data_IF_298399099113
#
_entry.id   IF_298399099113
#
_cell.length_a   1.000
_cell.length_b   1.000
_cell.length_c   1.000
_cell.angle_alpha   90.00
_cell.angle_beta   90.00
_cell.angle_gamma   90.00
#
_symmetry.space_group_name_H-M   'P 1'
#
loop_
_entity.id
_entity.type
_entity.pdbx_description
1 polymer ?
#
# COMPACT_ATOMS: atom_id res chain seq x y z
N UNK A 1 46.73 -52.37 19.28
CA UNK A 1 45.26 -52.01 20.28
C UNK A 1 44.26 -51.46 19.42
N UNK A 2 43.38 -52.14 18.78
CA UNK A 2 41.88 -52.35 18.60
C UNK A 2 40.74 -51.37 19.51
N UNK A 3 39.92 -50.84 18.91
CA UNK A 3 38.40 -51.90 18.76
C UNK A 3 38.00 -51.16 17.43
N UNK A 4 37.83 -52.00 15.92
CA UNK A 4 36.47 -52.47 15.87
C UNK A 4 35.17 -51.75 16.51
N UNK A 5 34.34 -51.42 15.07
CA UNK A 5 32.69 -51.93 14.90
C UNK A 5 32.31 -52.40 13.84
N UNK A 6 31.86 -52.89 13.17
CA UNK A 6 31.51 -53.21 11.73
C UNK A 6 30.05 -53.99 12.07
N UNK A 7 29.65 -54.28 10.84
CA UNK A 7 28.04 -54.71 10.28
C UNK A 7 26.47 -54.03 10.52
N UNK A 8 25.57 -54.19 9.96
CA UNK A 8 25.25 -54.64 8.73
C UNK A 8 23.70 -54.54 8.54
N UNK A 9 22.83 -54.42 7.76
CA UNK A 9 23.27 -55.33 6.25
C UNK A 9 22.33 -54.54 5.03
N UNK A 10 22.37 -55.29 3.95
CA UNK A 10 20.98 -54.58 3.22
C UNK A 10 20.03 -55.80 2.98
N UNK A 11 18.95 -55.50 2.42
CA UNK A 11 18.07 -56.11 1.97
C UNK A 11 17.23 -55.87 0.18
N UNK A 12 17.60 -56.91 -0.65
CA UNK A 12 17.02 -56.86 -1.57
C UNK A 12 15.72 -57.29 -1.52
N UNK A 13 14.45 -57.20 -2.44
CA UNK A 13 13.43 -57.88 -2.89
C UNK A 13 12.59 -57.43 -4.32
N UNK A 14 13.23 -58.14 -5.49
CA UNK A 14 12.28 -58.11 -6.50
C UNK A 14 10.98 -58.83 -6.12
N UNK A 15 9.83 -58.26 -6.91
CA UNK A 15 8.74 -58.75 -7.81
C UNK A 15 7.89 -58.41 -8.98
N UNK A 16 7.84 -59.20 -9.72
CA UNK A 16 7.80 -58.99 -10.96
C UNK A 16 5.72 -59.04 -11.23
N UNK A 17 5.28 -57.92 -12.43
CA UNK A 17 3.95 -58.33 -12.54
C UNK A 17 3.86 -57.67 -14.46
N UNK A 18 3.46 -58.75 -15.10
CA UNK A 18 3.29 -58.25 -16.40
C UNK A 18 1.41 -58.91 -16.72
N UNK A 19 1.09 -57.69 -17.12
CA UNK A 19 0.05 -57.58 -17.89
C UNK A 19 -0.17 -57.45 -18.97
N UNK A 20 -0.70 -58.11 -20.20
CA UNK A 20 -1.06 -57.60 -21.60
C UNK A 20 -2.55 -57.32 -21.76
N UNK A 21 -2.29 -56.22 -22.68
CA UNK A 21 -3.44 -55.72 -23.09
C UNK A 21 -3.43 -54.95 -24.66
N UNK A 22 -3.79 -55.40 -25.74
CA UNK A 22 -4.09 -55.27 -27.62
C UNK A 22 -5.21 -54.12 -27.12
N UNK A 23 -4.80 -52.61 -27.81
CA UNK A 23 -5.64 -52.08 -28.43
C UNK A 23 -4.87 -51.36 -29.34
N UNK A 24 -5.39 -50.97 -31.01
CA UNK A 24 -5.17 -50.40 -32.15
C UNK A 24 -4.96 -49.22 -32.25
N UNK A 25 -4.10 -48.92 -33.13
CA UNK A 25 -4.06 -47.64 -34.24
C UNK A 25 -2.56 -46.34 -33.81
N UNK A 26 -2.37 -45.89 -35.05
CA UNK A 26 -1.65 -44.81 -34.62
C UNK A 26 -2.23 -43.64 -34.80
N UNK A 27 -1.25 -42.49 -33.80
CA UNK A 27 -1.33 -41.62 -33.57
C UNK A 27 0.22 -40.87 -33.11
N UNK A 28 1.19 -40.78 -33.50
CA UNK A 28 2.53 -39.97 -33.12
C UNK A 28 2.12 -38.50 -33.09
N UNK A 29 1.48 -38.36 -31.92
CA UNK A 29 1.59 -36.79 -31.58
C UNK A 29 2.88 -35.72 -30.81
N UNK A 30 3.62 -35.30 -31.17
CA UNK A 30 4.78 -34.72 -30.65
C UNK A 30 4.47 -34.54 -29.32
N UNK A 31 5.02 -35.48 -27.85
CA UNK A 31 5.18 -34.40 -26.43
C UNK A 31 5.94 -33.71 -26.74
N UNK A 32 5.52 -32.04 -27.07
CA UNK A 32 6.10 -31.09 -26.57
C UNK A 32 5.81 -30.97 -25.08
N UNK A 33 6.55 -31.13 -24.47
CA UNK A 33 6.66 -30.65 -22.50
C UNK A 33 5.66 -29.56 -22.73
N UNK A 34 4.45 -29.58 -21.99
CA UNK A 34 3.82 -28.45 -21.29
C UNK A 34 4.17 -27.89 -20.16
N UNK A 35 4.96 -27.01 -19.94
CA UNK A 35 5.17 -26.29 -18.76
C UNK A 35 3.89 -25.73 -18.53
N UNK A 36 2.88 -25.87 -17.35
CA UNK A 36 1.90 -24.78 -17.13
C UNK A 36 2.72 -23.83 -16.51
N UNK A 37 2.29 -23.15 -17.71
CA UNK A 37 2.17 -21.40 -17.56
C UNK A 37 1.28 -21.22 -17.09
N UNK A 38 1.65 -21.09 -15.24
CA UNK A 38 0.30 -20.23 -14.99
C UNK A 38 0.05 -19.23 -14.79
N UNK A 39 -0.85 -19.03 -15.88
CA UNK A 39 -0.90 -17.23 -16.41
C UNK A 39 -1.51 -16.65 -15.44
N UNK A 40 -0.98 -16.47 -13.93
CA UNK A 40 -1.84 -15.91 -13.34
C UNK A 40 -2.25 -14.04 -14.49
N UNK A 41 -3.86 -13.86 -14.43
CA UNK A 41 -4.42 -13.02 -14.93
C UNK A 41 -3.60 -11.95 -14.55
N UNK A 42 -2.45 -11.23 -14.62
CA UNK A 42 -2.00 -10.08 -14.19
C UNK A 42 -3.56 -8.94 -14.76
N UNK A 43 -4.45 -8.58 -14.03
CA UNK A 43 -5.55 -7.30 -14.24
C UNK A 43 -4.95 -6.49 -14.54
N UNK A 44 -4.36 -5.66 -15.35
CA UNK A 44 -3.65 -4.34 -15.68
C UNK A 44 -4.75 -3.86 -14.38
N UNK A 45 -4.10 -3.25 -13.65
CA UNK A 45 -4.13 -2.45 -12.43
C UNK A 45 -4.36 -1.14 -13.02
N UNK A 46 -5.12 -0.28 -13.13
CA UNK A 46 -4.92 1.13 -13.69
C UNK A 46 -4.21 2.03 -12.28
N UNK A 47 -3.80 2.44 -12.59
CA UNK A 47 -3.07 3.56 -11.78
C UNK A 47 -4.05 4.58 -11.45
N UNK A 48 -4.10 4.57 -10.20
CA UNK A 48 -5.17 5.77 -9.19
C UNK A 48 -5.10 6.68 -9.56
N UNK A 49 -5.81 7.61 -10.42
CA UNK A 49 -5.45 9.10 -11.34
C UNK A 49 -6.89 9.94 -10.66
N UNK A 50 -6.03 10.88 -9.38
CA UNK A 50 -6.73 11.60 -8.78
C UNK A 50 -7.68 12.60 -10.04
N UNK A 51 -8.93 12.54 -9.84
CA UNK A 51 -10.12 14.04 -10.38
C UNK A 51 -10.41 15.28 -9.95
N UNK A 52 -10.05 16.13 -10.12
CA UNK A 52 -10.36 17.56 -9.71
C UNK A 52 -12.27 17.45 -9.31
N UNK A 53 -12.18 18.19 -8.16
CA UNK A 53 -13.83 18.11 -8.14
C UNK A 53 -14.47 19.73 -8.55
N UNK A 54 -15.62 19.94 -8.70
CA UNK A 54 -16.03 21.22 -8.88
C UNK A 54 -16.34 21.95 -7.90
N UNK A 55 -15.81 23.29 -7.37
CA UNK A 55 -16.15 24.20 -6.44
C UNK A 55 -17.50 23.80 -5.68
N UNK A 56 -18.14 23.78 -6.17
CA UNK A 56 -19.89 23.80 -5.70
C UNK A 56 -20.02 22.21 -4.55
N UNK A 57 -19.29 21.06 -5.48
CA UNK A 57 -19.37 20.05 -4.68
C UNK A 57 -18.82 20.05 -2.94
N UNK A 58 -17.11 20.65 -3.42
CA UNK A 58 -16.66 20.49 -1.77
C UNK A 58 -17.90 21.76 -1.00
N UNK A 59 -18.51 22.96 -1.57
CA UNK A 59 -19.31 23.50 -0.58
C UNK A 59 -20.19 22.79 0.00
N UNK A 60 -20.95 21.63 -0.57
CA UNK A 60 -21.30 20.21 0.03
C UNK A 60 -20.78 19.89 1.04
N UNK A 61 -19.69 18.70 0.79
CA UNK A 61 -18.86 18.74 2.12
C UNK A 61 -18.51 19.16 3.11
N UNK A 62 -18.31 20.75 3.32
CA UNK A 62 -18.40 21.50 4.45
C UNK A 62 -19.48 20.68 5.60
N UNK A 63 -20.64 20.56 4.89
CA UNK A 63 -21.66 19.92 5.75
C UNK A 63 -21.53 18.85 6.66
N UNK A 64 -20.38 17.98 6.26
CA UNK A 64 -20.42 16.93 6.70
C UNK A 64 -19.09 17.04 7.91
N UNK A 65 -18.29 18.20 7.64
CA UNK A 65 -17.42 18.78 8.78
C UNK A 65 -17.51 19.58 9.55
N UNK A 66 -18.51 19.55 10.38
CA UNK A 66 -18.87 21.05 10.88
C UNK A 66 -17.71 21.60 11.87
N UNK A 67 -17.09 20.86 12.76
CA UNK A 67 -15.76 21.61 13.57
C UNK A 67 -14.56 21.25 12.75
N UNK A 68 -14.21 21.39 11.24
CA UNK A 68 -13.37 21.20 10.25
C UNK A 68 -13.08 21.78 9.38
N UNK A 69 -12.18 22.61 9.22
CA UNK A 69 -11.76 23.02 7.82
C UNK A 69 -11.25 22.03 6.76
N UNK A 70 -12.14 22.31 5.75
CA UNK A 70 -11.31 21.51 4.89
C UNK A 70 -10.25 21.81 3.96
N UNK A 71 -9.26 21.48 3.00
CA UNK A 71 -7.93 21.93 2.23
C UNK A 71 -8.53 21.65 1.11
N UNK A 72 -9.39 22.09 0.16
CA UNK A 72 -9.97 22.34 -0.84
C UNK A 72 -9.24 21.53 -2.41
N UNK A 73 -7.76 22.50 -2.35
CA UNK A 73 -6.47 22.38 -2.77
C UNK A 73 -6.49 20.89 -3.28
N UNK A 74 -6.45 19.80 -2.13
CA UNK A 74 -5.70 18.54 -1.68
C UNK A 74 -7.16 17.54 -1.82
N UNK A 75 -8.54 18.05 -2.10
CA UNK A 75 -9.86 16.98 -2.38
C UNK A 75 -10.34 16.90 -3.61
N UNK A 76 -9.85 15.47 -4.09
CA UNK A 76 -10.69 15.47 -5.41
C UNK A 76 -10.90 13.59 -4.97
N UNK A 77 -11.12 13.54 -6.67
CA UNK A 77 -12.10 12.24 -6.49
C UNK A 77 -11.24 11.14 -6.92
N UNK A 78 -11.07 10.00 -6.29
CA UNK A 78 -10.65 8.72 -6.66
C UNK A 78 -11.09 7.19 -7.01
N UNK A 79 -10.73 6.19 -7.58
CA UNK A 79 -11.46 4.71 -7.96
C UNK A 79 -10.33 4.07 -6.87
N UNK A 80 -11.28 3.70 -5.33
CA UNK A 80 -10.06 2.79 -4.91
C UNK A 80 -11.14 1.66 -4.72
N UNK A 81 -10.31 0.74 -4.26
CA UNK A 81 -11.35 -0.62 -3.90
C UNK A 81 -12.16 -0.50 -2.75
N UNK A 82 -11.93 -0.01 -1.72
CA UNK A 82 -12.69 0.11 -0.33
C UNK A 82 -13.97 1.07 -0.78
N UNK A 83 -14.25 1.68 -1.96
CA UNK A 83 -15.38 2.66 -1.85
C UNK A 83 -15.72 2.39 -3.54
N UNK A 84 -15.29 2.13 -4.20
CA UNK A 84 -15.45 2.64 -5.90
C UNK A 84 -15.09 4.20 -5.97
N UNK A 85 -15.65 5.35 -6.88
CA UNK A 85 -15.37 6.05 -7.14
C UNK A 85 -15.50 6.76 -5.27
N UNK A 86 -14.87 7.51 -5.46
CA UNK A 86 -15.03 8.09 -3.58
C UNK A 86 -13.96 9.34 -3.91
N UNK A 87 -14.45 10.78 -2.91
CA UNK A 87 -13.60 11.70 -2.61
C UNK A 87 -12.45 11.43 -1.65
N UNK A 88 -11.10 11.52 -1.56
CA UNK A 88 -10.57 11.82 -1.15
C UNK A 88 -10.67 12.96 -0.46
N UNK A 89 -10.83 13.10 0.99
CA UNK A 89 -11.07 14.90 1.71
C UNK A 89 -10.40 15.38 2.81
N UNK A 90 -8.89 15.64 2.29
CA UNK A 90 -7.91 16.30 4.13
C UNK A 90 -8.83 17.43 4.84
N UNK A 91 -8.87 17.27 5.75
CA UNK A 91 -9.05 18.48 6.85
C UNK A 91 -8.70 18.74 7.47
N UNK A 92 -8.42 19.93 8.23
CA UNK A 92 -7.86 20.50 9.40
C UNK A 92 -8.94 20.13 10.90
N UNK A 93 -8.37 19.40 11.91
CA UNK A 93 -9.42 20.12 13.41
C UNK A 93 -8.96 21.03 13.94
N UNK A 94 -9.84 21.67 14.76
CA UNK A 94 -9.54 22.72 15.61
C UNK A 94 -8.26 23.13 16.01
N UNK A 95 -7.43 21.91 16.24
CA UNK A 95 -6.01 22.18 16.92
C UNK A 95 -4.79 22.14 15.18
N UNK A 96 -5.71 22.53 14.59
CA UNK A 96 -4.56 22.31 12.95
C UNK A 96 -4.14 21.19 12.49
N UNK A 97 -4.45 19.83 13.18
CA UNK A 97 -3.92 18.82 12.98
C UNK A 97 -4.62 18.06 11.76
N UNK A 98 -4.28 17.83 10.75
CA UNK A 98 -4.30 16.84 9.49
C UNK A 98 -5.22 15.46 9.69
N UNK A 99 -6.58 15.35 9.12
CA UNK A 99 -7.32 14.64 9.47
C UNK A 99 -7.69 14.21 7.96
N UNK A 100 -7.73 12.86 7.33
CA UNK A 100 -8.06 11.88 6.20
C UNK A 100 -9.10 11.57 5.95
N UNK A 101 -10.44 11.86 5.24
CA UNK A 101 -11.10 10.89 5.15
C UNK A 101 -11.43 10.11 3.50
N UNK A 102 -11.68 9.22 3.83
CA UNK A 102 -12.97 9.17 2.28
C UNK A 102 -14.46 9.18 2.49
N UNK A 103 -14.79 10.19 1.34
CA UNK A 103 -16.65 10.52 1.18
C UNK A 103 -17.19 9.60 0.18
N UNK A 104 -18.14 9.03 0.33
CA UNK A 104 -19.14 8.70 -0.88
C UNK A 104 -20.09 9.05 -0.52
N UNK A 105 -21.09 9.28 -1.74
CA UNK A 105 -22.48 9.70 -1.09
C UNK A 105 -22.96 10.40 -0.32
N UNK A 106 -22.31 11.10 -0.18
CA UNK A 106 -22.44 12.25 0.80
C UNK A 106 -22.33 11.68 2.54
N UNK A 107 -21.40 10.69 3.02
CA UNK A 107 -21.05 9.63 4.27
C UNK A 107 -19.50 9.47 4.24
N UNK A 108 -19.28 9.52 5.33
CA UNK A 108 -17.43 9.09 6.06
C UNK A 108 -17.09 8.11 5.31
N UNK A 109 -16.66 7.09 4.79
CA UNK A 109 -16.90 5.88 3.96
C UNK A 109 -15.50 5.01 5.25
N UNK A 110 -14.53 5.78 5.48
CA UNK A 110 -13.12 5.30 5.90
C UNK A 110 -12.35 7.06 6.64
N UNK A 111 -11.83 7.07 7.50
CA UNK A 111 -10.72 7.92 8.25
C UNK A 111 -9.89 7.29 7.90
N UNK A 112 -8.59 7.80 8.08
CA UNK A 112 -7.04 7.31 7.85
C UNK A 112 -6.51 7.23 9.24
N UNK A 113 -5.43 6.24 9.85
CA UNK A 113 -4.98 6.28 10.58
C UNK A 113 -4.31 7.22 10.99
N UNK A 114 -4.16 7.53 12.53
CA UNK A 114 -2.94 8.63 12.49
C UNK A 114 -1.94 8.28 13.64
N UNK A 115 -0.58 8.67 13.82
CA UNK A 115 0.42 8.09 14.61
C UNK A 115 1.02 9.46 15.78
N UNK A 116 0.52 9.19 16.17
CA UNK A 116 0.74 10.66 17.72
C UNK A 116 2.78 10.40 17.47
N UNK A 117 3.26 9.35 17.47
CA UNK A 117 4.80 9.06 17.85
C UNK A 117 5.43 9.41 16.54
N UNK A 118 4.57 9.64 15.82
CA UNK A 118 5.15 10.15 14.09
C UNK A 118 4.90 11.77 13.94
N UNK A 119 3.14 12.16 14.06
CA UNK A 119 3.44 12.92 14.11
C UNK A 119 2.46 13.79 15.90
N UNK A 120 3.43 14.53 16.80
CA UNK A 120 3.08 14.57 18.25
C UNK A 120 1.76 15.77 17.77
N UNK A 121 0.52 15.33 19.14
CA UNK A 121 -0.28 16.26 19.02
C UNK A 121 -0.22 17.64 19.21
N UNK A 122 0.56 18.87 19.35
CA UNK A 122 1.53 19.62 19.82
C UNK A 122 1.73 20.45 18.17
N UNK A 123 1.70 19.29 17.44
CA UNK A 123 2.38 19.71 16.28
C UNK A 123 1.50 20.66 15.05
N UNK A 124 1.56 21.65 14.49
CA UNK A 124 0.55 21.99 13.58
C UNK A 124 0.63 21.96 11.89
N UNK A 125 0.21 21.50 10.98
CA UNK A 125 -0.06 21.80 10.03
C UNK A 125 0.06 22.96 9.46
N UNK A 126 1.37 23.10 8.75
CA UNK A 126 1.79 24.22 7.74
C UNK A 126 1.34 24.13 6.24
N UNK A 127 1.49 23.03 5.83
CA UNK A 127 0.91 22.61 4.47
C UNK A 127 1.02 20.99 3.90
N UNK A 128 -0.17 20.26 3.48
CA UNK A 128 -0.38 19.39 2.35
C UNK A 128 0.50 19.67 1.61
N UNK A 129 1.77 19.06 1.65
CA UNK A 129 2.28 19.23 -0.01
C UNK A 129 1.92 18.32 -1.25
N UNK A 130 1.89 16.44 -1.29
CA UNK A 130 1.22 16.64 -2.26
C UNK A 130 1.12 14.82 -1.41
N UNK A 131 0.07 14.16 -2.22
CA UNK A 131 -0.84 12.91 -2.29
C UNK A 131 -0.56 12.48 -3.23
N UNK A 132 -0.16 10.94 -3.20
CA UNK A 132 0.11 9.60 -4.35
C UNK A 132 -0.33 8.66 -4.01
N UNK A 133 -0.82 7.66 -5.04
CA UNK A 133 -1.46 6.72 -4.82
C UNK A 133 -0.47 5.68 -6.08
N UNK A 134 -0.26 4.49 -5.33
CA UNK A 134 0.98 3.65 -5.77
C UNK A 134 0.61 2.38 -5.68
N UNK A 135 0.74 1.76 -6.27
CA UNK A 135 1.15 0.36 -6.68
C UNK A 135 2.42 -0.19 -6.12
N UNK A 136 2.59 -0.26 -4.85
CA UNK A 136 3.57 -0.38 -3.79
C UNK A 136 4.14 -1.87 -3.98
N UNK A 137 3.52 -2.83 -4.51
CA UNK A 137 3.29 -4.25 -4.18
C UNK A 137 4.03 -4.91 -3.27
N UNK A 138 3.28 -4.31 -2.02
CA UNK A 138 3.39 -4.80 -0.81
C UNK A 138 2.60 -6.19 -1.17
N UNK A 139 3.08 -7.22 -0.74
CA UNK A 139 3.18 -9.05 -0.95
C UNK A 139 1.77 -9.37 -1.98
N UNK A 140 1.58 -8.27 -2.66
CA UNK A 140 0.43 -9.17 -4.09
C UNK A 140 0.49 -7.81 -5.01
N UNK A 141 -0.57 -8.38 -6.35
CA UNK A 141 -0.67 -7.42 -7.29
C UNK A 141 -2.25 -6.59 -7.00
N UNK A 142 -2.60 -6.44 -5.58
CA UNK A 142 -3.69 -5.63 -5.72
C UNK A 142 -3.56 -4.88 -4.60
N UNK A 143 -1.72 -4.74 -3.90
CA UNK A 143 -1.76 -3.50 -2.94
C UNK A 143 -1.56 -2.32 -3.34
N UNK A 144 -2.77 -0.94 -3.34
CA UNK A 144 -2.60 0.03 -3.37
C UNK A 144 -2.04 0.48 -1.86
N UNK A 145 -1.05 1.07 -1.62
CA UNK A 145 -0.64 2.18 -1.05
C UNK A 145 -0.48 4.31 -1.43
N UNK A 146 -0.46 4.64 -0.58
CA UNK A 146 -0.47 6.18 -0.31
C UNK A 146 0.59 6.56 0.23
N UNK A 147 1.31 7.80 -0.86
CA UNK A 147 2.38 8.16 0.18
C UNK A 147 1.57 9.66 0.35
N UNK A 148 2.11 10.43 1.50
CA UNK A 148 1.25 11.54 1.88
C UNK A 148 2.51 12.84 2.48
N UNK A 149 2.95 13.55 1.42
CA UNK A 149 3.61 14.64 2.27
C UNK A 149 3.49 15.63 2.87
N UNK A 150 3.52 16.11 4.31
CA UNK A 150 2.57 17.33 4.58
C UNK A 150 4.19 17.58 5.21
N UNK A 151 4.27 19.01 5.49
CA UNK A 151 5.27 20.01 6.54
C UNK A 151 4.27 20.31 7.73
N UNK A 152 5.25 20.48 8.81
CA UNK A 152 4.63 20.47 9.97
C UNK A 152 5.36 21.81 10.63
N UNK A 153 5.03 22.46 11.95
CA UNK A 153 5.06 23.61 12.67
C UNK A 153 5.25 22.83 14.20
N UNK A 154 6.47 22.80 15.02
CA UNK A 154 6.50 22.29 16.19
C UNK A 154 5.95 23.29 17.65
N UNK A 155 5.89 24.47 16.94
CA UNK A 155 5.71 25.75 18.04
C UNK A 155 6.08 27.06 17.74
N UNK A 156 6.57 27.70 18.71
CA UNK A 156 6.57 29.33 19.00
C UNK A 156 8.26 29.54 18.81
N UNK A 157 8.75 30.68 18.04
CA UNK A 157 10.05 30.86 17.96
C UNK A 157 10.87 30.34 16.47
N UNK A 158 12.13 31.15 16.39
CA UNK A 158 12.67 30.66 15.25
C UNK A 158 12.95 29.73 14.32
N UNK A 159 13.31 28.44 15.57
CA UNK A 159 13.28 26.84 15.02
C UNK A 159 11.57 26.61 14.78
N UNK A 160 11.15 26.57 15.97
CA UNK A 160 10.16 26.02 16.24
C UNK A 160 8.99 26.17 14.91
N UNK A 161 8.89 27.65 14.72
CA UNK A 161 8.19 28.31 13.71
C UNK A 161 8.04 26.84 12.11
N UNK A 162 9.98 26.82 11.80
CA UNK A 162 10.19 26.81 10.73
C UNK A 162 9.48 25.07 10.15
N UNK A 163 9.03 25.55 9.03
CA UNK A 163 8.40 24.14 8.55
C UNK A 163 9.31 22.99 8.21
N UNK A 164 9.05 21.78 8.50
CA UNK A 164 9.62 20.70 8.53
C UNK A 164 9.24 19.72 7.50
N UNK A 165 9.36 18.73 6.49
CA UNK A 165 8.30 17.65 6.25
C UNK A 165 8.30 16.30 6.81
N UNK A 166 7.50 15.79 7.37
CA UNK A 166 6.74 14.46 7.37
C UNK A 166 6.27 13.94 6.34
N UNK A 167 6.52 12.24 5.68
CA UNK A 167 6.22 11.84 4.91
C UNK A 167 5.65 10.25 5.88
N UNK A 168 4.27 10.39 5.15
CA UNK A 168 3.74 8.99 5.72
C UNK A 168 3.03 8.50 4.72
N UNK A 169 3.43 6.91 5.09
CA UNK A 169 3.21 5.97 3.88
C UNK A 169 1.94 5.02 4.81
N UNK A 170 0.67 4.75 3.30
CA UNK A 170 -0.54 4.18 4.11
C UNK A 170 -0.43 2.76 3.19
N UNK A 171 -0.48 1.46 3.96
CA UNK A 171 -0.91 0.34 3.24
C UNK A 171 -2.24 -0.07 3.26
N UNK A 172 -2.92 -0.73 1.70
CA UNK A 172 -4.07 -1.23 2.20
C UNK A 172 -3.97 -2.37 2.75
N UNK A 173 -5.36 -2.39 3.41
CA UNK A 173 -5.34 -3.91 4.42
C UNK A 173 -5.42 -5.24 3.84
N UNK A 174 -5.01 -5.96 3.45
CA UNK A 174 -5.07 -7.22 3.09
C UNK A 174 -6.79 -8.10 3.39
N UNK A 175 -7.34 -7.61 4.61
CA UNK A 175 -8.97 -7.81 4.55
C UNK A 175 -9.70 -6.73 3.55
N UNK A 176 -9.52 -5.91 3.01
CA UNK A 176 -9.84 -5.39 1.80
C UNK A 176 -10.41 -3.87 2.70
N UNK A 177 -10.61 -3.94 4.22
CA UNK A 177 -11.15 -2.66 4.32
C UNK A 177 -10.14 -1.61 4.99
N UNK A 178 -9.94 -0.44 4.24
CA UNK A 178 -8.79 0.79 4.58
C UNK A 178 -7.45 0.55 4.80
N UNK A 179 -7.07 1.36 5.16
CA UNK A 179 -5.86 1.47 5.62
C UNK A 179 -4.77 1.11 6.50
N UNK A 180 -3.33 0.57 6.69
CA UNK A 180 -2.82 0.75 8.20
C UNK A 180 -1.45 1.87 7.42
N UNK A 181 -1.00 2.96 8.45
CA UNK A 181 -0.03 3.63 8.62
C UNK A 181 1.33 2.23 8.75
N UNK A 182 2.26 2.80 7.99
CA UNK A 182 3.29 2.15 8.20
C UNK A 182 4.50 2.72 8.55
N UNK A 183 4.08 2.43 9.73
CA UNK A 183 4.92 3.31 10.90
C UNK A 183 6.72 3.77 10.92
N UNK A 184 7.45 2.17 10.85
CA UNK A 184 8.97 2.26 10.77
C UNK A 184 8.79 3.20 9.11
N UNK A 185 8.84 2.52 8.27
CA UNK A 185 9.27 3.03 6.71
C UNK A 185 8.32 5.21 6.89
N UNK A 186 7.53 5.45 7.07
CA UNK A 186 7.27 6.69 7.38
C UNK A 186 8.18 7.38 8.62
N UNK A 187 8.46 7.27 9.26
CA UNK A 187 9.55 7.52 10.68
C UNK A 187 11.10 7.77 9.28
N UNK A 188 11.43 6.80 8.97
CA UNK A 188 12.90 6.47 8.31
C UNK A 188 12.48 7.53 7.33
N UNK A 189 11.46 7.80 6.48
CA UNK A 189 11.57 8.71 5.44
C UNK A 189 11.31 10.52 6.34
N UNK A 190 10.25 10.19 7.52
CA UNK A 190 10.53 11.63 8.13
C UNK A 190 11.95 12.45 8.48
N UNK A 191 12.76 11.00 9.09
CA UNK A 191 14.02 11.75 9.58
C UNK A 191 14.75 11.86 8.85
N UNK A 192 14.65 11.08 7.46
CA UNK A 192 15.54 11.88 6.18
C UNK A 192 15.32 12.90 5.55
N UNK A 193 13.77 13.55 6.38
CA UNK A 193 13.37 14.94 5.26
C UNK A 193 12.94 14.90 3.86
N UNK A 194 12.74 13.52 3.87
CA UNK A 194 12.05 13.42 2.36
C UNK A 194 10.94 14.09 2.04
N UNK A 195 10.97 15.00 1.14
CA UNK A 195 9.89 15.84 0.72
C UNK A 195 9.21 15.79 -0.43
N UNK A 196 9.64 15.07 -1.20
CA UNK A 196 9.03 14.49 -3.18
C UNK A 196 8.72 13.41 -3.00
N UNK A 197 7.84 12.71 -3.77
CA UNK A 197 6.64 11.78 -3.62
C UNK A 197 8.42 10.57 -4.43
N UNK A 198 9.05 11.16 -5.62
CA UNK A 198 9.99 10.25 -6.18
C UNK A 198 10.48 10.24 -5.51
N UNK A 199 11.24 11.04 -4.39
CA UNK A 199 12.57 10.44 -3.52
C UNK A 199 11.75 9.55 -2.16
N UNK A 200 10.42 9.40 -2.21
CA UNK A 200 9.87 8.28 -1.21
C UNK A 200 9.93 7.26 -1.94
N UNK A 201 9.54 7.05 -2.88
CA UNK A 201 9.18 6.18 -4.07
C UNK A 201 10.66 5.27 -4.01
N UNK A 202 11.44 5.96 -4.73
CA UNK A 202 12.71 5.38 -4.78
C UNK A 202 13.66 4.85 -3.37
N UNK A 203 13.30 5.49 -2.06
CA UNK A 203 13.68 4.88 -1.05
C UNK A 203 12.85 3.59 -0.80
N UNK A 204 11.59 3.79 -1.01
CA UNK A 204 11.06 2.73 -0.45
C UNK A 204 10.87 1.51 -1.71
N UNK A 205 11.28 1.65 -3.08
CA UNK A 205 11.87 0.26 -3.82
C UNK A 205 12.92 -0.07 -3.43
N UNK A 206 14.35 0.81 -3.10
CA UNK A 206 15.54 0.06 -3.07
C UNK A 206 15.95 -0.01 -1.64
N UNK A 207 15.12 0.25 -0.90
CA UNK A 207 15.69 -0.31 0.50
C UNK A 207 15.23 -1.05 1.47
N UNK A 208 13.30 -1.01 1.15
CA UNK A 208 12.72 -1.11 1.42
C UNK A 208 11.95 -3.12 0.81
N UNK A 209 12.10 -2.93 -0.12
CA UNK A 209 12.11 -4.14 -1.50
C UNK A 209 10.65 -3.78 -1.62
N UNK A 210 10.10 -3.04 -1.85
CA UNK A 210 8.62 -2.78 -2.24
C UNK A 210 8.60 -2.91 -3.86
N UNK A 211 8.53 -3.80 -4.34
CA UNK A 211 8.27 -4.37 -6.23
C UNK A 211 6.94 -3.54 -6.63
N UNK A 212 7.08 -3.26 -7.67
CA UNK A 212 6.12 -3.26 -8.05
C UNK A 212 4.89 -4.62 -8.73
#
# INVERSE_FOLDING_TARGET
MFSKIQNTVSYVCTIIAVSLGLSLGMNIVNIASHHGNITQAQTPQRPVRPTLIPTRDINQLRRLFPQRTLIPSQTFQVNLLECGTCLFVPTLASDNRLIIHLVKNNQVVLTFPQSSELVPTNWRLHQLKAVSFLQLGFAGPNEDGIILIAEYITGIGREGAKPFPITMVFQRRETGRGFRLIEKESRILSDRRVSTIAQAERILRNEFNYLP
#
